data_IF_376828728126
#
_entry.id   IF_376828728126
#
_cell.length_a   1.000
_cell.length_b   1.000
_cell.length_c   1.000
_cell.angle_alpha   90.00
_cell.angle_beta   90.00
_cell.angle_gamma   90.00
#
_symmetry.space_group_name_H-M   'P 1'
#
loop_
_entity.id
_entity.type
_entity.pdbx_description
1 polymer ?
#
# COMPACT_ATOMS: atom_id res chain seq x y z
N UNK A 1 13.05 68.87 42.76
CA UNK A 1 12.02 68.02 42.85
C UNK A 1 11.73 67.12 42.30
N UNK A 2 12.17 66.19 42.20
CA UNK A 2 12.58 65.08 40.95
C UNK A 2 11.79 64.82 40.49
N UNK A 3 11.52 64.50 39.15
CA UNK A 3 11.09 63.75 37.85
C UNK A 3 11.08 62.06 38.22
N UNK A 4 10.71 61.37 38.38
CA UNK A 4 10.91 60.19 38.27
C UNK A 4 9.85 59.46 36.58
N UNK A 5 11.14 59.83 35.92
CA UNK A 5 10.69 59.08 34.82
C UNK A 5 11.39 57.27 34.95
N UNK A 6 9.90 56.50 35.00
CA UNK A 6 9.91 55.27 35.59
C UNK A 6 9.43 54.33 33.88
N UNK A 7 10.56 53.92 33.50
CA UNK A 7 10.68 52.56 32.94
C UNK A 7 9.66 51.88 31.98
N UNK A 8 10.01 52.90 30.60
CA UNK A 8 9.50 51.86 29.83
C UNK A 8 10.22 51.08 28.71
N UNK A 9 10.33 50.03 29.06
CA UNK A 9 12.28 49.58 28.45
C UNK A 9 12.26 47.97 28.57
N UNK A 10 10.75 47.93 29.41
CA UNK A 10 11.04 46.08 30.05
C UNK A 10 10.27 45.46 29.28
N UNK A 11 9.31 45.86 28.37
CA UNK A 11 7.61 44.91 27.75
C UNK A 11 8.34 44.38 26.39
N UNK A 12 8.97 45.01 25.92
CA UNK A 12 9.68 44.49 24.76
C UNK A 12 10.47 43.17 24.67
N UNK A 13 11.73 43.03 25.37
CA UNK A 13 12.24 41.79 25.69
C UNK A 13 11.19 40.58 26.30
N UNK A 14 10.01 40.41 26.80
CA UNK A 14 9.30 40.16 27.52
C UNK A 14 8.17 39.34 26.14
N UNK A 15 7.79 40.45 24.98
CA UNK A 15 6.85 40.33 24.50
C UNK A 15 7.89 39.55 22.74
N UNK A 16 8.61 39.56 23.10
CA UNK A 16 10.14 38.98 22.03
C UNK A 16 10.45 37.48 22.53
N UNK A 17 10.10 36.95 23.23
CA UNK A 17 10.39 36.01 24.52
C UNK A 17 8.74 35.14 24.53
N UNK A 18 8.18 35.77 24.33
CA UNK A 18 6.49 35.19 24.05
C UNK A 18 6.25 35.06 22.96
N UNK A 19 6.70 35.61 21.58
CA UNK A 19 6.94 35.03 20.03
C UNK A 19 7.94 33.92 20.15
N UNK A 20 8.82 33.98 20.80
CA UNK A 20 9.70 32.74 20.43
C UNK A 20 9.50 31.48 21.06
N UNK A 21 8.58 31.51 22.17
CA UNK A 21 8.08 30.20 22.68
C UNK A 21 6.93 29.90 22.06
N UNK A 22 6.42 31.38 20.90
CA UNK A 22 4.82 30.02 20.21
C UNK A 22 5.28 29.96 19.10
N UNK A 23 6.65 30.35 18.08
CA UNK A 23 7.32 30.20 17.39
C UNK A 23 7.77 28.07 17.29
N UNK A 24 8.20 28.30 18.42
CA UNK A 24 8.79 26.61 19.13
C UNK A 24 7.46 25.58 19.15
N UNK A 25 6.80 25.76 19.45
CA UNK A 25 5.37 25.35 19.89
C UNK A 25 4.90 25.32 19.02
N UNK A 26 5.02 25.99 17.20
CA UNK A 26 4.28 25.71 16.38
C UNK A 26 5.46 24.63 15.71
N UNK A 27 6.82 25.06 15.64
CA UNK A 27 7.55 24.13 14.98
C UNK A 27 7.42 22.75 15.61
N UNK A 28 7.33 22.90 16.86
CA UNK A 28 6.95 21.25 17.54
C UNK A 28 5.79 20.52 17.26
N UNK A 29 4.75 21.06 17.14
CA UNK A 29 3.70 20.58 16.47
C UNK A 29 3.76 20.16 15.14
N UNK A 30 4.43 20.82 14.33
CA UNK A 30 4.34 20.87 12.66
C UNK A 30 5.10 19.15 12.61
N UNK A 31 6.68 19.45 13.05
CA UNK A 31 7.66 18.47 13.33
C UNK A 31 6.52 17.16 13.88
N UNK A 32 5.90 17.22 14.69
CA UNK A 32 5.24 16.07 15.39
C UNK A 32 4.07 15.48 14.15
N UNK A 33 3.44 16.00 13.70
CA UNK A 33 2.61 15.78 12.79
C UNK A 33 3.06 15.32 11.79
N UNK A 34 4.53 15.82 10.69
CA UNK A 34 5.11 14.67 9.88
C UNK A 34 5.64 13.75 10.74
N UNK A 35 6.20 13.52 11.62
CA UNK A 35 6.35 12.10 12.05
C UNK A 35 5.18 11.23 12.30
N UNK A 36 3.85 11.93 12.98
CA UNK A 36 3.15 10.98 13.03
C UNK A 36 2.56 10.22 11.42
N UNK A 37 2.39 11.39 9.91
CA UNK A 37 2.17 11.16 8.77
C UNK A 37 3.37 9.60 8.28
N UNK A 38 4.21 9.98 9.04
CA UNK A 38 5.39 8.96 8.17
C UNK A 38 5.28 8.03 9.06
N UNK A 39 4.70 7.53 9.75
CA UNK A 39 4.24 6.06 10.41
C UNK A 39 3.13 5.47 10.23
N UNK A 40 2.16 6.69 9.96
CA UNK A 40 1.04 6.06 8.99
C UNK A 40 1.03 6.03 7.89
N UNK A 41 2.09 6.05 6.94
CA UNK A 41 2.49 5.83 5.86
C UNK A 41 3.47 4.54 5.57
N UNK A 42 4.40 4.51 6.48
CA UNK A 42 5.31 3.03 6.45
C UNK A 42 4.16 2.28 6.79
N UNK A 43 3.47 2.17 7.94
CA UNK A 43 2.66 1.26 8.19
C UNK A 43 1.56 0.79 7.32
N UNK A 44 0.96 1.87 6.17
CA UNK A 44 0.43 1.31 4.80
C UNK A 44 1.67 0.78 3.79
N UNK A 45 2.58 1.13 3.83
CA UNK A 45 3.77 0.44 2.65
C UNK A 45 3.50 -1.00 3.09
N UNK A 46 4.11 -0.71 4.97
CA UNK A 46 4.19 -2.36 5.13
C UNK A 46 3.29 -3.27 4.77
N UNK A 47 1.89 -2.59 5.32
CA UNK A 47 0.74 -3.92 4.59
C UNK A 47 0.46 -3.68 2.96
N UNK A 48 0.72 -2.41 2.01
CA UNK A 48 1.22 -3.06 0.48
C UNK A 48 2.00 -3.60 0.57
N UNK A 49 3.20 -3.90 1.03
CA UNK A 49 4.25 -4.95 0.65
C UNK A 49 4.05 -6.31 1.05
N UNK A 50 2.82 -6.67 2.59
CA UNK A 50 2.56 -8.09 2.99
C UNK A 50 1.45 -8.34 2.26
N UNK A 51 0.56 -7.46 1.69
CA UNK A 51 -0.79 -8.11 1.21
C UNK A 51 -1.20 -7.84 -0.02
N UNK A 52 0.01 -7.47 -1.13
CA UNK A 52 -0.18 -7.28 -2.58
C UNK A 52 0.41 -8.34 -2.97
N UNK A 53 0.20 -8.44 -4.31
CA UNK A 53 0.51 -9.59 -5.52
C UNK A 53 0.88 -8.71 -6.51
N UNK A 54 1.75 -8.70 -7.11
CA UNK A 54 1.60 -7.86 -8.35
C UNK A 54 1.02 -8.69 -9.23
N UNK A 55 -0.01 -7.82 -9.86
CA UNK A 55 -1.16 -8.29 -10.91
C UNK A 55 -0.63 -9.49 -12.06
N UNK A 56 -0.78 -10.78 -12.48
CA UNK A 56 -0.31 -11.15 -13.11
C UNK A 56 -0.80 -11.42 -14.74
N UNK A 57 -1.95 -10.59 -14.50
CA UNK A 57 -2.58 -10.44 -15.80
C UNK A 57 -2.50 -8.97 -16.69
N UNK A 58 -1.78 -8.07 -15.80
CA UNK A 58 -1.21 -6.75 -16.42
C UNK A 58 0.24 -6.35 -15.85
N UNK A 59 0.83 -7.05 -15.26
CA UNK A 59 2.14 -6.37 -14.88
C UNK A 59 2.59 -5.07 -14.40
N UNK A 60 1.37 -4.07 -14.07
CA UNK A 60 1.76 -3.03 -14.14
C UNK A 60 1.13 -2.66 -13.04
N UNK A 61 0.37 -3.39 -11.97
CA UNK A 61 -0.60 -2.85 -10.99
C UNK A 61 -0.68 -4.56 -9.65
N UNK A 62 -1.07 -3.95 -9.05
CA UNK A 62 -1.23 -4.98 -7.60
C UNK A 62 -2.67 -5.87 -7.43
N UNK A 63 -2.69 -6.94 -7.24
CA UNK A 63 -3.75 -7.57 -6.55
C UNK A 63 -3.96 -7.30 -5.02
N UNK A 64 -5.09 -6.54 -4.60
CA UNK A 64 -5.58 -6.26 -3.86
C UNK A 64 -6.65 -6.79 -2.86
N UNK A 65 -6.43 -7.06 -1.93
CA UNK A 65 -8.02 -7.33 -0.89
C UNK A 65 -9.09 -6.28 -1.19
N UNK A 66 -9.83 -6.57 -1.90
CA UNK A 66 -11.26 -5.50 -2.02
C UNK A 66 -12.31 -5.72 -1.53
N UNK A 67 -12.23 -6.76 -0.31
CA UNK A 67 -13.45 -7.21 0.11
C UNK A 67 -13.93 -8.70 0.54
N UNK A 68 -15.07 -9.56 1.51
CA UNK A 68 -15.53 -10.93 1.40
C UNK A 68 -14.72 -11.56 0.04
N UNK A 69 -13.94 -12.11 0.43
CA UNK A 69 -13.25 -12.96 -0.76
C UNK A 69 -13.07 -12.85 -2.06
N UNK A 70 -12.37 -11.47 -2.06
CA UNK A 70 -12.68 -10.83 -3.54
C UNK A 70 -11.62 -10.16 -3.21
N UNK A 71 -10.30 -10.08 -4.27
CA UNK A 71 -9.33 -9.51 -4.81
C UNK A 71 -9.26 -8.54 -5.91
N UNK A 72 -8.89 -7.77 -6.35
CA UNK A 72 -9.01 -6.74 -7.53
C UNK A 72 -7.23 -6.22 -7.48
N UNK A 73 -7.48 -6.16 -9.03
CA UNK A 73 -5.69 -5.31 -9.55
C UNK A 73 -6.65 -3.61 -9.38
N UNK A 74 -5.92 -2.57 -8.71
CA UNK A 74 -6.13 -1.46 -8.53
C UNK A 74 -5.78 -0.33 -10.46
N UNK A 75 -4.93 -1.38 -11.05
CA UNK A 75 -4.60 -0.85 -12.52
C UNK A 75 -5.46 -1.23 -13.68
N UNK A 76 -5.87 -2.53 -14.22
CA UNK A 76 -6.50 -3.25 -14.66
C UNK A 76 -8.24 -3.72 -14.24
N UNK A 77 -7.85 -3.45 -13.09
CA UNK A 77 -9.43 -3.88 -12.29
C UNK A 77 -9.91 -5.21 -12.22
N UNK A 78 -8.76 -6.27 -12.55
CA UNK A 78 -9.41 -7.61 -12.90
C UNK A 78 -9.97 -7.73 -11.70
N UNK A 79 -10.68 -8.43 -11.31
CA UNK A 79 -11.22 -9.38 -9.77
C UNK A 79 -11.62 -10.53 -9.98
N UNK A 80 -11.01 -11.16 -8.72
CA UNK A 80 -11.36 -12.28 -8.43
C UNK A 80 -11.89 -12.86 -7.52
N UNK A 81 -12.70 -13.98 -7.18
CA UNK A 81 -13.16 -14.31 -6.00
C UNK A 81 -12.33 -15.59 -5.50
N UNK A 82 -11.88 -15.54 -4.22
CA UNK A 82 -11.09 -16.50 -3.61
C UNK A 82 -11.35 -16.52 -2.31
N UNK A 83 -11.28 -17.79 -1.83
CA UNK A 83 -11.45 -18.20 -0.22
C UNK A 83 -9.79 -17.53 0.29
N UNK A 84 -8.74 -17.89 -0.34
CA UNK A 84 -7.17 -17.76 -0.15
C UNK A 84 -7.13 -15.95 -0.10
N UNK A 85 -5.97 -15.72 0.89
CA UNK A 85 -5.12 -14.56 1.24
C UNK A 85 -4.44 -14.45 0.02
N UNK A 86 -4.06 -12.92 0.04
CA UNK A 86 -2.95 -12.79 -0.96
C UNK A 86 -1.71 -13.39 -0.64
N UNK A 87 -1.19 -13.80 0.30
CA UNK A 87 0.03 -14.80 0.31
C UNK A 87 -0.44 -16.30 -0.30
N UNK A 88 -0.97 -17.14 0.09
CA UNK A 88 -1.32 -17.69 -0.19
C UNK A 88 -1.69 -18.42 -1.47
N UNK A 89 -2.85 -16.74 -2.45
CA UNK A 89 -2.58 -16.93 -3.76
C UNK A 89 -1.22 -16.91 -4.81
N UNK A 90 -0.34 -15.88 -3.97
CA UNK A 90 0.93 -15.82 -4.14
C UNK A 90 1.62 -17.02 -3.92
N UNK A 91 1.72 -17.66 -3.48
CA UNK A 91 2.62 -19.24 -2.61
C UNK A 91 1.88 -20.47 -4.27
N UNK A 92 0.38 -20.08 -4.17
CA UNK A 92 -0.12 -21.56 -5.41
C UNK A 92 0.52 -20.62 -6.37
N UNK A 93 0.09 -19.66 -7.17
CA UNK A 93 0.60 -19.24 -8.46
C UNK A 93 2.19 -19.71 -8.63
N UNK A 94 3.10 -19.13 -7.88
CA UNK A 94 4.27 -19.48 -7.89
C UNK A 94 4.82 -20.64 -8.20
N UNK A 95 4.05 -21.90 -7.22
CA UNK A 95 4.27 -23.67 -6.85
C UNK A 95 3.97 -24.09 -7.96
N UNK A 96 2.28 -23.37 -8.94
CA UNK A 96 2.32 -24.09 -10.06
C UNK A 96 2.80 -23.84 -11.45
N UNK A 97 3.55 -22.21 -11.51
CA UNK A 97 4.25 -21.69 -12.55
C UNK A 97 5.41 -22.64 -12.09
N UNK A 98 6.27 -23.01 -11.23
CA UNK A 98 7.47 -23.83 -10.85
C UNK A 98 6.89 -24.99 -11.22
N UNK A 99 6.58 -25.69 -10.77
CA UNK A 99 5.94 -26.97 -11.17
C UNK A 99 5.49 -27.21 -12.90
N UNK A 100 5.34 -26.83 -13.34
CA UNK A 100 4.62 -26.53 -14.47
C UNK A 100 6.25 -26.32 -15.43
N UNK A 101 6.81 -24.98 -15.04
CA UNK A 101 7.95 -25.42 -15.76
C UNK A 101 9.02 -26.30 -15.48
N UNK A 102 8.70 -27.28 -14.62
CA UNK A 102 9.57 -28.38 -14.54
C UNK A 102 9.54 -29.37 -15.68
N UNK A 103 8.32 -29.43 -15.98
CA UNK A 103 7.61 -30.50 -16.86
C UNK A 103 7.50 -29.72 -18.51
N UNK A 104 7.26 -27.91 -18.55
CA UNK A 104 7.30 -28.09 -19.79
C UNK A 104 8.09 -26.30 -19.41
N UNK A 105 9.02 -26.11 -20.31
CA UNK A 105 9.91 -24.89 -20.25
C UNK A 105 9.08 -23.50 -20.86
N UNK A 106 8.04 -24.12 -21.47
CA UNK A 106 7.33 -22.70 -22.09
C UNK A 106 6.80 -21.78 -20.66
N UNK A 107 6.46 -20.58 -21.27
CA UNK A 107 6.02 -19.77 -20.70
C UNK A 107 4.76 -19.96 -20.35
N UNK A 108 4.10 -19.24 -19.30
CA UNK A 108 2.63 -20.38 -18.68
C UNK A 108 2.41 -18.39 -18.57
N UNK A 109 0.64 -18.59 -18.72
CA UNK A 109 0.37 -16.88 -18.62
C UNK A 109 -0.98 -17.05 -17.98
N UNK A 110 -1.21 -15.73 -17.12
CA UNK A 110 -2.34 -15.83 -16.57
C UNK A 110 -3.56 -15.02 -17.14
N UNK A 111 -4.77 -15.96 -17.08
CA UNK A 111 -6.27 -15.47 -17.61
C UNK A 111 -7.39 -15.40 -16.80
N UNK A 112 -8.13 -14.09 -16.54
CA UNK A 112 -8.97 -14.75 -16.04
C UNK A 112 -10.37 -14.79 -16.93
N UNK A 113 -11.18 -15.91 -16.25
CA UNK A 113 -12.46 -15.58 -17.06
C UNK A 113 -13.72 -15.23 -16.29
N UNK A 114 -13.80 -14.00 -16.48
CA UNK A 114 -15.10 -13.59 -15.79
C UNK A 114 -16.64 -14.68 -16.13
N UNK A 115 -17.50 -15.00 -15.04
CA UNK A 115 -18.40 -15.26 -15.36
C UNK A 115 -19.57 -14.38 -14.84
N UNK A 116 -21.33 -15.11 -15.14
CA UNK A 116 -22.47 -14.00 -14.46
C UNK A 116 -22.33 -13.62 -12.91
N UNK A 117 -21.35 -14.51 -12.29
CA UNK A 117 -21.69 -14.42 -10.50
C UNK A 117 -19.90 -14.14 -10.25
N UNK A 118 -18.71 -14.84 -10.67
CA UNK A 118 -17.63 -15.30 -9.98
C UNK A 118 -16.49 -15.20 -10.88
N UNK A 119 -15.53 -14.49 -11.09
CA UNK A 119 -14.23 -14.24 -11.26
C UNK A 119 -13.11 -15.48 -11.47
N UNK A 120 -12.89 -16.04 -11.99
CA UNK A 120 -11.98 -17.38 -11.60
C UNK A 120 -10.41 -16.92 -12.52
N UNK A 121 -9.44 -16.92 -11.56
CA UNK A 121 -8.23 -16.98 -12.44
C UNK A 121 -7.58 -18.63 -13.06
N UNK A 122 -7.07 -18.44 -13.85
CA UNK A 122 -6.24 -19.76 -14.90
C UNK A 122 -5.09 -19.10 -14.88
N UNK A 123 -3.64 -20.25 -14.79
CA UNK A 123 -2.74 -20.47 -15.25
C UNK A 123 -2.50 -21.43 -16.60
N UNK A 124 -2.89 -20.42 -17.87
CA UNK A 124 -2.92 -21.29 -19.22
C UNK A 124 -1.18 -21.62 -19.63
N UNK A 125 -0.56 -22.59 -20.01
CA UNK A 125 0.07 -22.75 -21.55
C UNK A 125 0.08 -22.53 -22.64
N UNK A 126 -0.08 -22.35 -23.66
CA UNK A 126 -0.24 -22.15 -25.09
C UNK A 126 0.23 -23.52 -25.86
N UNK A 127 1.62 -24.30 -25.43
CA UNK A 127 2.59 -25.30 -25.38
C UNK A 127 1.63 -26.59 -25.23
N UNK A 128 1.82 -27.14 -24.29
CA UNK A 128 1.51 -28.17 -23.70
C UNK A 128 -0.24 -27.83 -23.51
N UNK A 129 -1.02 -27.28 -23.31
CA UNK A 129 -2.35 -27.28 -23.17
C UNK A 129 -2.48 -27.44 -21.82
N UNK A 130 -1.57 -27.12 -20.64
CA UNK A 130 -1.86 -26.95 -19.09
C UNK A 130 -2.93 -25.90 -18.91
N UNK A 131 -4.06 -26.22 -17.93
CA UNK A 131 -4.65 -25.20 -17.69
C UNK A 131 -5.11 -25.58 -16.24
N UNK A 132 -4.94 -24.49 -14.86
CA UNK A 132 -5.29 -24.36 -13.84
C UNK A 132 -5.88 -23.61 -13.40
N UNK A 133 -6.58 -23.91 -12.37
CA UNK A 133 -7.15 -22.86 -11.78
C UNK A 133 -6.43 -22.18 -10.34
N UNK A 134 -6.23 -21.02 -10.79
CA UNK A 134 -5.70 -20.30 -9.25
C UNK A 134 -6.95 -19.66 -7.95
N UNK A 135 -7.15 -20.52 -7.09
CA UNK A 135 -8.15 -20.51 -6.45
C UNK A 135 -8.10 -20.73 -5.14
#
# INVERSE_FOLDING_TARGET
MDIEEDDGFHSLDEEDKIFDEIKQEILDEEMKWISEQDIDYNVYLHHLQNNSLECPVCHTGNLIKSGNNNISCDICHTSIQTLLEVDALKSNLENTTAEHSRLCQAPAECIVFPTHCDSSMFLLCSICQFLFQIS
#
